data_IF_055636532163
#
_entry.id   IF_055636532163
#
_cell.length_a   1.000
_cell.length_b   1.000
_cell.length_c   1.000
_cell.angle_alpha   90.00
_cell.angle_beta   90.00
_cell.angle_gamma   90.00
#
_symmetry.space_group_name_H-M   'P 1'
#
loop_
_entity.id
_entity.type
_entity.pdbx_description
1 polymer ?
#
# COMPACT_ATOMS: atom_id res chain seq x y z
N UNK A 1 8.15 -2.04 37.01
CA UNK A 1 7.57 -1.06 36.98
C UNK A 1 8.34 -0.16 36.01
N UNK A 2 7.41 0.62 35.48
CA UNK A 2 7.56 1.70 34.79
C UNK A 2 7.91 2.94 35.27
N UNK A 3 9.33 3.87 35.59
CA UNK A 3 9.15 5.03 36.27
C UNK A 3 9.12 6.19 35.16
N UNK A 4 7.81 6.68 34.98
CA UNK A 4 7.62 8.24 34.43
C UNK A 4 8.53 9.03 34.68
N UNK A 5 9.21 9.15 35.29
CA UNK A 5 10.08 10.31 36.09
C UNK A 5 11.19 10.98 34.97
N UNK A 6 10.86 12.30 33.93
CA UNK A 6 11.15 12.96 32.91
C UNK A 6 10.18 13.40 31.75
N UNK A 7 9.05 12.47 31.62
CA UNK A 7 8.44 13.06 30.86
C UNK A 7 7.68 13.79 31.27
N UNK A 8 7.79 15.15 30.18
CA UNK A 8 7.60 16.13 29.93
C UNK A 8 6.12 16.16 29.21
N UNK A 9 4.81 16.90 29.45
CA UNK A 9 3.53 17.30 28.85
C UNK A 9 3.85 18.61 28.62
N UNK A 10 3.08 18.81 27.10
CA UNK A 10 3.28 19.95 26.57
C UNK A 10 1.62 19.65 26.00
N UNK A 11 0.33 21.01 26.29
CA UNK A 11 -0.65 20.75 25.66
C UNK A 11 -0.54 22.05 25.04
N UNK A 12 -1.19 21.31 23.53
CA UNK A 12 -1.05 22.48 22.36
C UNK A 12 -2.43 22.76 21.58
N UNK A 13 -3.38 23.39 21.66
CA UNK A 13 -4.51 23.47 20.78
C UNK A 13 -4.30 24.17 19.18
N UNK A 14 -3.08 24.40 19.40
CA UNK A 14 -3.14 24.37 17.84
C UNK A 14 -2.17 23.58 16.71
N UNK A 15 -1.56 22.50 17.17
CA UNK A 15 -0.65 21.40 16.73
C UNK A 15 -1.37 20.02 16.97
N UNK A 16 -1.31 19.41 15.79
CA UNK A 16 -1.93 17.90 16.30
C UNK A 16 -0.75 16.93 15.92
N UNK A 17 -0.44 15.77 16.34
CA UNK A 17 0.49 15.12 16.19
C UNK A 17 -0.28 14.24 15.12
N UNK A 18 0.61 13.39 14.08
CA UNK A 18 0.62 12.17 13.73
C UNK A 18 1.70 11.16 13.62
N UNK A 19 1.71 10.20 13.50
CA UNK A 19 2.52 9.11 14.68
C UNK A 19 3.03 8.36 13.08
N UNK A 20 1.96 8.76 11.57
CA UNK A 20 2.61 8.44 10.20
C UNK A 20 2.93 9.56 9.34
N UNK A 21 3.81 10.21 9.88
CA UNK A 21 4.27 11.69 9.20
C UNK A 21 4.70 11.36 7.34
N UNK A 22 3.88 12.10 6.98
CA UNK A 22 4.12 11.82 4.98
C UNK A 22 3.04 10.73 4.72
N UNK A 23 1.98 10.45 5.49
CA UNK A 23 1.14 9.90 4.42
C UNK A 23 0.26 10.48 3.40
N UNK A 24 -0.17 11.60 4.02
CA UNK A 24 -0.70 13.18 3.02
C UNK A 24 0.14 13.12 1.92
N UNK A 25 2.05 13.10 1.79
CA UNK A 25 2.16 13.21 0.77
C UNK A 25 2.92 12.35 -0.15
N UNK A 26 2.67 11.04 0.53
CA UNK A 26 2.46 9.86 -0.48
C UNK A 26 0.81 9.71 -1.04
N UNK A 27 -0.06 10.06 -0.49
CA UNK A 27 -1.73 10.13 -1.07
C UNK A 27 -1.59 11.53 -2.42
N UNK A 28 -0.73 12.52 -2.15
CA UNK A 28 -0.51 13.66 -3.13
C UNK A 28 0.36 13.07 -4.21
N UNK A 29 1.49 12.11 -3.85
CA UNK A 29 2.37 11.57 -4.71
C UNK A 29 1.58 10.64 -5.78
N UNK A 30 0.69 9.88 -5.12
CA UNK A 30 -0.29 8.50 -5.64
C UNK A 30 -1.29 9.51 -6.65
N UNK A 31 -1.86 10.49 -6.33
CA UNK A 31 -2.86 11.50 -6.91
C UNK A 31 -2.05 12.14 -8.28
N UNK A 32 -0.23 12.58 -8.09
CA UNK A 32 -0.12 12.91 -8.99
C UNK A 32 1.12 11.97 -10.24
N UNK A 33 0.91 11.34 -9.48
CA UNK A 33 1.52 9.81 -10.43
C UNK A 33 0.04 9.59 -11.47
N UNK A 34 -1.33 9.95 -11.12
CA UNK A 34 -2.26 9.29 -11.77
C UNK A 34 -2.69 7.57 -11.12
N UNK A 35 -1.94 7.09 -10.19
CA UNK A 35 -2.85 5.77 -9.56
C UNK A 35 -3.89 5.52 -8.96
N UNK A 36 -4.10 6.59 -8.69
CA UNK A 36 -6.22 6.92 -8.04
C UNK A 36 -6.73 6.83 -9.22
N UNK A 37 -6.58 7.31 -10.12
CA UNK A 37 -7.40 7.52 -11.58
C UNK A 37 -7.62 6.18 -12.39
N UNK A 38 -5.96 5.84 -12.58
CA UNK A 38 -5.76 4.46 -13.34
C UNK A 38 -6.38 3.22 -12.21
N UNK A 39 -6.28 3.27 -11.14
CA UNK A 39 -7.06 2.00 -10.34
C UNK A 39 -8.91 2.36 -10.65
N UNK A 40 -9.17 3.45 -10.19
CA UNK A 40 -10.95 3.62 -10.30
C UNK A 40 -11.03 3.66 -12.26
N UNK A 41 -10.42 3.23 -12.86
CA UNK A 41 -10.51 3.20 -14.81
C UNK A 41 -10.54 1.55 -14.73
N UNK A 42 -9.08 0.67 -14.22
CA UNK A 42 -8.55 -0.49 -14.97
C UNK A 42 -9.58 -1.69 -13.42
N UNK A 43 -9.94 -1.16 -12.16
CA UNK A 43 -10.53 -2.07 -11.37
C UNK A 43 -12.27 -1.86 -11.56
N UNK A 44 -12.92 -2.68 -11.65
CA UNK A 44 -14.57 -2.82 -11.68
C UNK A 44 -15.09 -3.67 -10.42
N UNK A 45 -14.82 -3.56 -9.35
CA UNK A 45 -15.15 -4.41 -8.57
C UNK A 45 -16.70 -3.98 -7.73
N UNK A 46 -16.49 -3.18 -7.61
CA UNK A 46 -18.13 -2.42 -6.82
C UNK A 46 -18.92 -1.69 -7.56
N UNK A 47 -20.08 -2.33 -7.29
CA UNK A 47 -21.49 -2.35 -7.79
C UNK A 47 -22.11 -0.37 -7.70
N UNK A 48 -21.20 -0.07 -6.65
CA UNK A 48 -21.76 1.29 -6.13
C UNK A 48 -20.31 1.85 -5.99
N UNK A 49 -20.18 3.24 -6.42
CA UNK A 49 -18.85 3.87 -5.69
C UNK A 49 -19.57 4.58 -5.00
N UNK A 50 -20.18 4.71 -3.89
CA UNK A 50 -20.46 5.60 -2.76
C UNK A 50 -20.80 4.28 -1.44
N UNK A 51 -19.85 4.55 -0.57
CA UNK A 51 -19.02 5.83 -0.15
C UNK A 51 -17.80 6.21 -0.31
N UNK A 52 -17.13 4.74 -1.38
CA UNK A 52 -16.16 4.50 -1.71
C UNK A 52 -15.71 3.62 -2.87
N UNK A 53 -14.60 4.14 -3.68
CA UNK A 53 -14.14 3.94 -4.98
C UNK A 53 -13.36 2.72 -4.83
N UNK A 54 -12.60 2.27 -6.32
CA UNK A 54 -11.90 0.63 -5.66
C UNK A 54 -10.03 1.69 -5.57
N UNK A 55 -9.75 2.53 -5.54
CA UNK A 55 -9.05 3.20 -5.37
C UNK A 55 -9.22 3.34 -4.02
N UNK A 56 -10.12 3.94 -3.09
CA UNK A 56 -10.11 3.98 -1.84
C UNK A 56 -9.38 2.63 -1.09
N UNK A 57 -10.08 1.78 -1.45
CA UNK A 57 -9.69 0.21 -0.76
C UNK A 57 -8.52 -0.40 -0.92
N UNK A 58 -8.17 -0.17 -2.10
CA UNK A 58 -6.79 -0.46 -2.52
C UNK A 58 -5.74 0.44 -1.81
N UNK A 59 -5.95 2.00 -1.79
CA UNK A 59 -4.98 2.53 -1.23
C UNK A 59 -4.86 2.36 0.43
N UNK A 60 -6.31 2.68 0.58
CA UNK A 60 -6.50 2.17 2.63
C UNK A 60 -5.59 0.67 2.65
N UNK A 61 -5.18 -0.06 2.07
CA UNK A 61 -4.61 -1.32 2.74
C UNK A 61 -3.06 -1.06 2.07
N UNK A 62 -2.61 -0.75 1.02
CA UNK A 62 -1.56 0.29 1.15
C UNK A 62 -0.87 0.92 2.31
N UNK A 63 -1.46 1.62 2.30
CA UNK A 63 -1.30 3.36 3.56
C UNK A 63 -0.99 2.61 4.63
N UNK A 64 -1.94 1.63 5.17
CA UNK A 64 -2.29 0.76 6.52
C UNK A 64 -0.52 -0.08 6.95
N UNK A 65 -0.32 -0.43 5.36
CA UNK A 65 1.10 -1.46 5.36
C UNK A 65 1.80 -0.32 5.67
N UNK A 66 2.03 1.21 4.67
CA UNK A 66 3.04 1.92 5.20
C UNK A 66 3.42 2.57 6.36
N UNK A 67 2.48 2.58 7.28
CA UNK A 67 2.14 3.21 8.33
C UNK A 67 2.62 1.95 9.50
N UNK A 68 2.81 0.57 8.86
CA UNK A 68 3.51 -0.51 9.81
C UNK A 68 1.69 -1.27 10.33
N UNK A 69 1.27 -1.15 9.54
CA UNK A 69 0.20 -2.29 9.82
C UNK A 69 0.64 -3.26 9.23
N UNK A 70 0.00 -4.76 10.15
CA UNK A 70 0.71 -5.94 9.79
C UNK A 70 -0.62 -7.01 9.33
N UNK A 71 -1.74 -5.92 9.27
CA UNK A 71 -3.06 -6.92 9.15
C UNK A 71 -4.12 -5.91 8.65
N UNK A 72 -4.90 -6.25 8.41
CA UNK A 72 -6.29 -5.54 8.21
C UNK A 72 -6.94 -5.26 9.35
N UNK A 73 -7.19 -5.62 10.45
CA UNK A 73 -7.81 -5.02 11.72
C UNK A 73 -6.82 -3.40 12.12
N UNK A 74 -5.64 -3.63 11.47
CA UNK A 74 -4.87 -2.16 11.92
C UNK A 74 -5.22 -1.15 11.10
N UNK A 75 -6.14 -1.41 10.65
CA UNK A 75 -7.04 -0.30 9.28
C UNK A 75 -8.17 0.37 10.63
N UNK A 76 -8.63 -0.25 11.72
CA UNK A 76 -9.39 0.42 12.59
C UNK A 76 -8.50 1.58 13.47
N UNK A 77 -7.22 1.76 13.67
CA UNK A 77 -6.41 2.46 14.17
C UNK A 77 -6.24 3.67 13.45
N UNK A 78 -6.61 3.40 12.26
CA UNK A 78 -6.59 4.76 11.25
C UNK A 78 -7.87 5.34 11.02
N UNK A 79 -9.12 4.83 11.19
CA UNK A 79 -10.31 5.04 10.95
C UNK A 79 -10.21 6.00 11.97
N UNK A 80 -10.00 5.65 12.77
CA UNK A 80 -10.11 6.44 14.98
C UNK A 80 -9.11 7.52 14.37
N UNK A 81 -7.84 7.96 14.01
CA UNK A 81 -7.22 8.46 14.09
C UNK A 81 -7.58 9.99 12.74
N UNK A 82 -8.27 11.33 13.68
CA UNK A 82 -8.53 12.76 12.63
C UNK A 82 -7.72 12.89 12.07
N UNK A 83 -6.24 12.71 12.40
CA UNK A 83 -5.14 13.68 12.34
C UNK A 83 -4.87 12.95 10.44
N UNK A 84 -4.89 11.34 10.68
CA UNK A 84 -4.17 10.88 9.56
C UNK A 84 -5.91 11.01 8.77
N UNK A 85 -6.87 10.89 8.47
CA UNK A 85 -8.44 11.02 8.49
C UNK A 85 -7.85 12.52 7.44
N UNK A 86 -7.83 13.99 8.02
CA UNK A 86 -7.43 15.34 7.82
C UNK A 86 -6.09 15.69 6.77
N UNK A 87 -4.89 14.36 6.81
CA UNK A 87 -3.80 14.28 6.09
C UNK A 87 -4.27 13.74 5.11
N UNK A 88 -5.16 12.65 4.52
CA UNK A 88 -5.64 11.65 3.52
C UNK A 88 -6.71 13.20 2.61
N UNK A 89 -7.53 13.96 3.57
CA UNK A 89 -8.64 14.67 2.91
C UNK A 89 -9.95 14.38 3.25
N UNK A 90 -9.91 12.99 3.86
CA UNK A 90 -10.53 11.84 3.96
C UNK A 90 -11.62 12.38 5.22
N UNK A 91 -13.07 12.04 4.81
CA UNK A 91 -13.67 11.97 6.25
C UNK A 91 -14.24 10.70 6.92
N UNK A 92 -13.77 9.26 6.02
CA UNK A 92 -13.56 8.11 6.39
C UNK A 92 -13.16 7.36 5.84
N UNK A 93 -12.41 6.37 5.85
CA UNK A 93 -11.94 5.21 4.98
C UNK A 93 -13.18 3.65 5.19
N UNK A 94 -12.79 2.70 4.63
CA UNK A 94 -13.37 1.36 4.70
C UNK A 94 -13.06 0.48 5.93
N UNK A 95 -13.60 0.20 6.64
CA UNK A 95 -12.82 -0.65 7.81
C UNK A 95 -12.56 -1.67 7.45
N UNK A 96 -12.03 -2.35 8.56
CA UNK A 96 -11.32 -4.18 8.00
C UNK A 96 -12.17 -4.90 7.85
N UNK A 97 -13.53 -5.15 7.99
CA UNK A 97 -14.38 -6.18 7.48
C UNK A 97 -14.60 -5.89 5.53
N UNK A 98 -14.96 -4.20 5.52
CA UNK A 98 -15.14 -4.07 4.40
C UNK A 98 -14.11 -3.77 3.27
N UNK A 99 -12.97 -3.65 3.96
CA UNK A 99 -11.84 -4.22 3.01
C UNK A 99 -11.49 -5.54 3.04
N UNK A 100 -11.36 -6.59 3.55
CA UNK A 100 -12.00 -7.55 3.46
C UNK A 100 -12.75 -8.14 2.43
N UNK A 101 -13.80 -7.70 2.65
CA UNK A 101 -15.29 -8.21 1.59
C UNK A 101 -14.47 -7.97 0.12
N UNK A 102 -13.75 -6.55 -0.15
CA UNK A 102 -13.09 -6.15 -1.01
C UNK A 102 -11.96 -7.15 -2.00
N UNK A 103 -11.04 -7.39 -0.72
CA UNK A 103 -10.46 -8.25 -1.46
C UNK A 103 -10.67 -9.42 -1.81
N UNK A 104 -11.77 -10.23 -1.37
CA UNK A 104 -12.42 -11.64 -1.80
C UNK A 104 -13.09 -11.33 -2.82
N UNK A 105 -13.32 -10.26 -3.47
CA UNK A 105 -13.89 -10.28 -4.45
C UNK A 105 -13.17 -10.21 -5.87
N UNK A 106 -11.86 -10.45 -5.84
CA UNK A 106 -10.69 -10.46 -6.99
C UNK A 106 -10.83 -11.87 -7.37
N UNK A 107 -11.39 -11.87 -8.78
CA UNK A 107 -10.74 -12.90 -9.51
C UNK A 107 -9.19 -12.62 -10.36
N UNK A 108 -8.67 -13.37 -11.11
CA UNK A 108 -7.98 -13.79 -11.89
C UNK A 108 -7.81 -12.43 -13.17
N UNK A 109 -8.87 -11.70 -13.59
CA UNK A 109 -8.76 -10.71 -14.54
C UNK A 109 -9.09 -9.31 -13.61
N UNK A 110 -9.62 -10.07 -12.61
CA UNK A 110 -9.16 -8.58 -11.82
C UNK A 110 -7.68 -8.12 -11.40
N UNK A 111 -7.13 -9.04 -10.68
CA UNK A 111 -5.79 -9.08 -10.60
C UNK A 111 -4.65 -8.62 -11.52
N UNK A 112 -5.09 -8.92 -13.09
CA UNK A 112 -4.48 -8.56 -13.84
C UNK A 112 -4.58 -7.03 -14.22
N UNK A 113 -5.68 -6.22 -13.83
CA UNK A 113 -6.22 -4.91 -14.12
C UNK A 113 -5.73 -4.45 -13.04
N UNK A 114 -5.43 -4.36 -11.84
CA UNK A 114 -5.03 -4.07 -10.88
C UNK A 114 -3.17 -3.87 -11.13
N UNK A 115 -2.65 -4.91 -11.68
CA UNK A 115 -1.64 -4.92 -12.42
C UNK A 115 -1.30 -3.95 -13.46
N UNK A 116 -2.46 -4.13 -14.51
CA UNK A 116 -2.38 -3.11 -15.38
C UNK A 116 -2.21 -1.57 -14.73
N UNK A 117 -3.29 -0.86 -13.92
CA UNK A 117 -3.08 0.48 -13.89
C UNK A 117 -2.13 0.47 -12.78
N UNK A 118 -1.54 -0.32 -11.86
CA UNK A 118 0.25 -0.21 -11.48
C UNK A 118 0.69 -0.03 -12.31
N UNK A 119 0.90 -0.71 -13.25
CA UNK A 119 1.96 -0.60 -14.54
C UNK A 119 1.85 0.52 -15.29
N UNK A 120 0.81 1.13 -15.97
CA UNK A 120 0.42 2.26 -16.24
C UNK A 120 1.07 3.76 -15.77
N UNK A 121 1.14 3.24 -14.23
CA UNK A 121 1.39 4.71 -13.02
C UNK A 121 2.96 4.33 -13.02
N UNK A 122 3.37 3.21 -13.28
CA UNK A 122 4.74 3.06 -13.16
C UNK A 122 5.75 3.39 -14.29
N UNK A 123 5.18 3.79 -15.49
CA UNK A 123 5.71 3.82 -16.79
C UNK A 123 5.62 5.35 -16.88
N UNK A 124 4.02 6.17 -16.22
CA UNK A 124 4.28 7.43 -16.12
C UNK A 124 5.52 7.95 -15.53
N UNK A 125 5.50 7.23 -14.50
CA UNK A 125 6.65 7.88 -13.70
C UNK A 125 8.44 7.48 -14.10
N UNK A 126 8.51 6.58 -14.91
CA UNK A 126 9.69 6.50 -15.84
C UNK A 126 9.95 7.42 -16.89
N UNK A 127 8.71 7.49 -17.43
CA UNK A 127 8.75 8.55 -18.55
C UNK A 127 9.21 10.11 -17.56
N UNK A 128 9.23 10.53 -16.96
CA UNK A 128 9.27 11.32 -16.07
C UNK A 128 10.71 11.78 -15.64
N UNK A 129 11.49 10.69 -15.52
CA UNK A 129 12.81 10.54 -15.21
C UNK A 129 13.98 10.81 -16.12
N UNK A 130 14.71 11.57 -16.16
CA UNK A 130 16.26 11.87 -17.14
C UNK A 130 16.27 11.07 -18.10
N UNK A 131 17.56 10.97 -19.18
CA UNK A 131 17.45 10.21 -20.09
C UNK A 131 18.57 9.22 -19.49
N UNK A 132 19.66 9.43 -18.45
CA UNK A 132 20.62 8.69 -18.00
C UNK A 132 19.63 7.35 -17.00
N UNK A 133 19.00 8.02 -16.38
CA UNK A 133 17.85 6.63 -16.12
C UNK A 133 17.57 5.35 -17.05
N UNK A 134 17.79 5.42 -18.14
CA UNK A 134 17.28 4.40 -19.37
C UNK A 134 18.66 4.00 -19.48
N UNK A 135 19.94 4.47 -19.52
CA UNK A 135 20.94 4.03 -20.13
C UNK A 135 21.08 2.40 -19.73
N UNK A 136 20.95 2.03 -18.59
CA UNK A 136 21.52 1.09 -17.93
C UNK A 136 20.05 0.27 -16.39
N UNK A 137 19.19 -0.97 -17.36
CA UNK A 137 18.25 -1.23 -16.23
C UNK A 137 18.77 -2.62 -15.86
N UNK A 138 19.24 -2.60 -14.35
CA UNK A 138 19.28 -3.91 -13.77
C UNK A 138 18.33 -4.36 -13.34
N UNK A 139 17.60 -5.53 -13.69
CA UNK A 139 16.24 -6.07 -13.42
C UNK A 139 16.94 -7.02 -12.23
N UNK A 140 16.49 -7.22 -11.21
CA UNK A 140 16.68 -7.99 -10.26
C UNK A 140 15.32 -9.00 -10.03
N UNK A 141 15.22 -9.98 -10.14
CA UNK A 141 14.45 -11.34 -9.95
C UNK A 141 14.47 -12.37 -9.15
N UNK A 142 13.86 -12.52 -8.21
CA UNK A 142 14.08 -12.82 -6.17
C UNK A 142 12.50 -13.76 -6.55
N UNK A 143 12.96 -14.81 -5.75
CA UNK A 143 11.63 -16.00 -4.96
C UNK A 143 11.56 -15.53 -3.89
N UNK A 144 10.25 -15.25 -3.12
CA UNK A 144 10.24 -14.79 -2.04
C UNK A 144 9.24 -16.02 -1.40
N UNK A 145 9.29 -16.33 -0.22
CA UNK A 145 8.26 -17.11 0.63
C UNK A 145 7.22 -16.06 1.25
N UNK A 146 6.06 -15.99 1.29
CA UNK A 146 5.16 -15.48 2.13
C UNK A 146 4.02 -16.65 3.20
N UNK A 147 5.08 -16.46 4.68
CA UNK A 147 4.13 -17.91 4.85
C UNK A 147 2.87 -17.44 5.28
N UNK A 148 1.71 -18.80 5.53
CA UNK A 148 0.56 -18.50 6.10
C UNK A 148 0.40 -20.22 6.71
N UNK A 149 -0.59 -19.56 7.33
CA UNK A 149 -1.04 -20.77 7.94
C UNK A 149 -2.70 -21.74 7.92
N UNK A 150 -3.30 -21.03 6.35
CA UNK A 150 -4.16 -21.45 6.41
C UNK A 150 -4.38 -22.45 5.15
N UNK A 151 -4.42 -23.60 5.65
CA UNK A 151 -4.52 -25.13 4.73
C UNK A 151 -5.31 -25.10 3.60
N UNK A 152 -6.66 -24.17 3.42
CA UNK A 152 -7.37 -24.50 2.11
C UNK A 152 -7.14 -23.01 1.22
N UNK A 153 -6.04 -22.49 1.76
CA UNK A 153 -5.78 -21.02 0.43
C UNK A 153 -5.28 -22.42 -0.52
N UNK A 154 -5.70 -21.27 -1.71
CA UNK A 154 -5.62 -22.14 -3.23
C UNK A 154 -4.17 -21.31 -3.79
N UNK A 155 -3.29 -21.64 -4.77
CA UNK A 155 -1.93 -21.20 -4.25
C UNK A 155 -0.43 -21.39 -3.56
N UNK A 156 -1.08 -22.31 -2.71
CA UNK A 156 -0.08 -22.69 -1.34
C UNK A 156 0.90 -23.63 -1.11
N UNK A 157 1.58 -23.96 -1.25
CA UNK A 157 2.96 -24.97 -1.53
C UNK A 157 3.78 -25.02 -0.30
N UNK A 158 4.28 -26.28 0.09
CA UNK A 158 5.45 -26.31 0.63
C UNK A 158 6.73 -25.83 0.19
N UNK A 159 8.05 -24.84 0.69
CA UNK A 159 9.12 -24.24 0.28
C UNK A 159 10.06 -25.54 0.62
N UNK A 160 10.99 -25.24 -0.24
CA UNK A 160 12.07 -26.45 0.28
C UNK A 160 13.25 -26.24 1.46
N UNK A 161 12.35 -25.19 2.25
CA UNK A 161 12.74 -25.11 3.76
C UNK A 161 11.71 -25.58 4.83
N UNK A 162 10.57 -26.34 4.46
CA UNK A 162 9.81 -26.49 5.09
C UNK A 162 9.02 -25.40 5.04
N UNK A 163 8.51 -24.24 4.88
CA UNK A 163 7.74 -22.73 5.19
C UNK A 163 6.49 -23.26 4.48
N UNK A 164 5.20 -23.46 4.93
CA UNK A 164 4.07 -22.92 4.02
C UNK A 164 4.06 -21.89 3.62
N UNK A 165 3.41 -21.64 2.29
CA UNK A 165 3.13 -20.34 1.96
C UNK A 165 2.94 -20.33 0.45
N UNK A 166 2.74 -18.80 0.19
CA UNK A 166 2.66 -18.65 -0.95
C UNK A 166 4.35 -18.29 -1.69
N UNK A 167 5.02 -18.55 -2.96
CA UNK A 167 5.67 -18.20 -3.84
C UNK A 167 6.47 -17.55 -4.62
N UNK A 168 5.88 -16.22 -4.20
CA UNK A 168 5.63 -15.17 -5.61
C UNK A 168 7.09 -14.86 -6.12
N UNK A 169 7.20 -14.35 -7.22
CA UNK A 169 8.73 -14.04 -8.19
C UNK A 169 8.39 -12.86 -7.91
N UNK A 170 9.59 -11.58 -7.17
CA UNK A 170 9.37 -10.88 -7.55
C UNK A 170 10.10 -10.08 -8.46
N UNK A 171 10.04 -9.39 -8.95
CA UNK A 171 10.98 -8.40 -10.21
C UNK A 171 10.84 -7.32 -9.87
N UNK A 172 11.88 -6.35 -9.79
CA UNK A 172 12.63 -5.42 -9.20
C UNK A 172 13.22 -4.54 -10.40
N UNK A 173 13.01 -3.73 -10.53
CA UNK A 173 13.83 -2.76 -11.55
C UNK A 173 14.82 -2.18 -9.92
N UNK A 174 16.49 -2.11 -9.84
CA UNK A 174 17.10 -2.16 -9.38
C UNK A 174 18.35 -0.70 -10.07
N UNK A 175 17.69 0.43 -9.76
CA UNK A 175 18.32 1.99 -9.79
C UNK A 175 19.76 2.27 -9.09
N UNK A 176 20.56 2.05 -9.75
CA UNK A 176 21.99 2.18 -9.11
C UNK A 176 22.56 3.62 -8.56
N UNK A 177 22.32 3.33 -7.36
CA UNK A 177 22.49 4.76 -6.37
C UNK A 177 23.46 5.33 -7.26
N UNK A 178 23.33 6.38 -8.08
CA UNK A 178 24.74 7.19 -8.33
C UNK A 178 25.74 7.49 -7.52
N UNK A 179 26.75 6.88 -7.29
CA UNK A 179 28.14 7.34 -6.69
C UNK A 179 28.59 8.95 -6.92
N UNK A 180 27.64 9.33 -4.98
CA UNK A 180 28.24 11.03 -5.14
C UNK A 180 29.79 10.90 -5.11
N UNK A 181 30.57 10.92 -6.31
CA UNK A 181 31.78 11.41 -6.19
C UNK A 181 32.68 12.64 -5.54
#
# INVERSE_FOLDING_TARGET
MYRASGIQYEHSDRVRGLASGGIGAMHRLAQHTGLVTALDAHVALLKQHLPYHESDHVLGIAYNVLCGGTCLQDIELRRQDEVYLDALGAQRIPDPTTAGDFCRRFDEADIEALQAAINETRVRVWRAQPAEFFDEAVIDADGTVVETTGECKEGMDIAYNGLWGYHPLLVSLATRRSRCS
#
